data_IF_676060425982
#
_entry.id   IF_676060425982
#
_cell.length_a   1.000
_cell.length_b   1.000
_cell.length_c   1.000
_cell.angle_alpha   90.00
_cell.angle_beta   90.00
_cell.angle_gamma   90.00
#
_symmetry.space_group_name_H-M   'P 1'
#
loop_
_entity.id
_entity.type
_entity.pdbx_description
1 polymer ?
#
# COMPACT_ATOMS: atom_id res chain seq x y z
N UNK A 1 17.01 4.64 -6.27
CA UNK A 1 16.09 5.11 -7.00
C UNK A 1 16.83 6.79 -7.85
N UNK A 2 16.92 7.14 -9.15
CA UNK A 2 16.54 8.51 -9.46
C UNK A 2 15.56 8.79 -9.35
N UNK A 3 15.48 10.09 -8.65
CA UNK A 3 14.31 11.22 -8.49
C UNK A 3 13.55 11.62 -9.65
N UNK A 4 13.05 11.00 -9.97
CA UNK A 4 11.94 10.81 -11.08
C UNK A 4 11.29 12.56 -10.90
N UNK A 5 11.29 13.15 -9.59
CA UNK A 5 10.65 14.39 -9.88
C UNK A 5 8.83 14.43 -9.54
N UNK A 6 8.89 13.20 -10.05
CA UNK A 6 6.66 13.03 -10.16
C UNK A 6 6.23 13.12 -8.55
N UNK A 7 5.29 13.42 -7.98
CA UNK A 7 4.44 13.45 -7.14
C UNK A 7 3.45 12.87 -7.38
N UNK A 8 3.06 11.52 -6.67
CA UNK A 8 1.77 10.30 -6.57
C UNK A 8 1.22 10.93 -5.55
N UNK A 9 -0.05 11.51 -5.23
CA UNK A 9 -1.05 11.47 -4.23
C UNK A 9 -1.85 10.74 -4.31
N UNK A 10 -1.73 10.38 -2.75
CA UNK A 10 -2.84 8.83 -2.23
C UNK A 10 -3.79 9.70 -1.78
N UNK A 11 -5.33 8.56 -1.30
CA UNK A 11 -6.22 8.86 -0.90
C UNK A 11 -6.10 8.74 0.84
N UNK A 12 -7.35 8.66 1.70
CA UNK A 12 -6.96 8.98 3.02
C UNK A 12 -6.59 7.12 3.49
N UNK A 13 -6.53 6.16 2.54
CA UNK A 13 -6.62 4.86 3.02
C UNK A 13 -5.21 4.11 2.33
N UNK A 14 -4.60 5.07 1.09
CA UNK A 14 -3.56 4.93 0.63
C UNK A 14 -2.38 5.83 1.58
N UNK A 15 -3.14 6.82 2.13
CA UNK A 15 -1.53 7.24 3.35
C UNK A 15 -1.06 6.26 4.19
N UNK A 16 -2.68 5.53 4.96
CA UNK A 16 -2.22 4.86 6.19
C UNK A 16 -1.55 3.49 6.00
N UNK A 17 -2.03 2.92 4.67
CA UNK A 17 -0.98 1.99 3.99
C UNK A 17 0.64 2.42 3.79
N UNK A 18 1.08 3.42 3.15
CA UNK A 18 2.29 4.29 3.05
C UNK A 18 2.58 4.52 4.03
N UNK A 19 2.02 4.97 5.05
CA UNK A 19 2.69 4.82 6.19
C UNK A 19 3.34 3.45 7.38
N UNK A 20 2.24 2.58 6.97
CA UNK A 20 2.57 1.50 7.64
C UNK A 20 3.41 0.80 6.97
N UNK A 21 4.09 0.90 5.36
CA UNK A 21 4.93 0.41 4.99
C UNK A 21 6.56 1.12 5.29
N UNK A 22 6.43 2.53 5.71
CA UNK A 22 7.22 3.09 6.16
C UNK A 22 8.42 2.78 7.21
N UNK A 23 7.43 2.39 8.27
CA UNK A 23 7.63 1.46 9.66
C UNK A 23 8.40 0.49 9.47
N UNK A 24 7.99 -0.71 8.71
CA UNK A 24 7.97 -2.43 8.90
C UNK A 24 7.49 -2.57 7.38
N UNK A 25 8.35 -3.60 6.97
CA UNK A 25 7.90 -4.42 5.74
C UNK A 25 6.87 -5.39 5.82
N UNK A 26 5.71 -5.16 5.47
CA UNK A 26 4.39 -6.00 5.59
C UNK A 26 4.37 -6.41 4.48
N UNK A 27 3.66 -7.83 4.42
CA UNK A 27 3.51 -8.20 3.25
C UNK A 27 1.82 -7.75 2.92
N UNK A 28 1.01 -8.05 1.96
CA UNK A 28 -0.08 -7.41 1.01
C UNK A 28 -1.17 -8.07 2.01
N UNK A 29 -0.93 -9.52 2.44
CA UNK A 29 -1.68 -9.90 3.19
C UNK A 29 -2.21 -9.32 4.72
N UNK A 30 -1.06 -9.09 5.28
CA UNK A 30 -1.09 -8.29 6.84
C UNK A 30 -1.40 -6.98 6.77
N UNK A 31 -0.71 -6.23 5.71
CA UNK A 31 -1.46 -4.77 4.98
C UNK A 31 -3.24 -5.13 5.38
N UNK A 32 -3.52 -5.95 4.19
CA UNK A 32 -5.25 -5.95 4.65
C UNK A 32 -6.11 -6.12 5.12
N UNK A 33 -5.28 -7.49 6.60
CA UNK A 33 -5.71 -7.32 8.11
C UNK A 33 -5.94 -6.26 8.60
N UNK A 34 -4.74 -5.55 8.71
CA UNK A 34 -4.99 -4.06 9.69
C UNK A 34 -5.42 -3.22 8.98
N UNK A 35 -5.55 -2.92 7.75
CA UNK A 35 -6.72 -1.83 7.01
C UNK A 35 -8.11 -2.59 7.07
N UNK A 36 -8.26 -3.37 7.40
CA UNK A 36 -9.82 -4.26 7.36
C UNK A 36 -10.16 -3.95 8.67
N UNK A 37 -9.42 -4.17 9.61
CA UNK A 37 -9.76 -3.89 10.72
C UNK A 37 -9.68 -2.63 11.66
N UNK A 38 -9.02 -1.69 10.64
CA UNK A 38 -8.54 0.02 10.75
C UNK A 38 -9.93 0.55 10.21
N UNK A 39 -10.55 0.39 9.33
CA UNK A 39 -11.57 0.77 8.18
C UNK A 39 -13.42 -0.47 8.80
N UNK A 40 -12.87 -1.74 9.76
CA UNK A 40 -14.31 -1.85 9.94
C UNK A 40 -14.76 -2.41 8.42
N UNK A 41 -13.94 -2.86 7.56
CA UNK A 41 -14.39 -3.08 6.12
C UNK A 41 -14.35 -4.86 5.78
N UNK A 42 -15.19 -5.00 4.86
CA UNK A 42 -14.83 -6.28 4.55
C UNK A 42 -13.34 -7.07 4.00
N UNK A 43 -12.79 -8.10 4.56
CA UNK A 43 -11.34 -7.98 4.35
C UNK A 43 -10.73 -8.65 2.75
N UNK A 44 -11.86 -9.10 1.89
CA UNK A 44 -11.97 -9.28 0.25
C UNK A 44 -12.12 -8.00 -0.22
N UNK A 45 -12.56 -7.39 -0.12
CA UNK A 45 -12.86 -6.15 -0.85
C UNK A 45 -11.58 -5.58 -0.18
N UNK A 46 -11.09 -5.16 0.42
CA UNK A 46 -9.59 -4.29 1.26
C UNK A 46 -8.32 -5.20 0.47
N UNK A 47 -8.12 -6.39 0.53
CA UNK A 47 -7.41 -7.03 -0.25
C UNK A 47 -7.23 -7.14 -1.61
N UNK A 48 -8.38 -6.58 -2.30
CA UNK A 48 -8.28 -6.11 -3.85
C UNK A 48 -7.42 -4.95 -3.95
N UNK A 49 -8.40 -3.65 -3.17
CA UNK A 49 -7.64 -2.05 -2.83
C UNK A 49 -6.22 -2.22 -2.64
N UNK A 50 -5.95 -3.63 -2.22
CA UNK A 50 -4.24 -3.45 -1.41
C UNK A 50 -3.43 -3.90 -2.84
N UNK A 51 -3.88 -4.83 -3.33
CA UNK A 51 -3.31 -5.33 -4.47
C UNK A 51 -3.06 -4.53 -5.81
N UNK A 52 -4.41 -3.78 -6.09
CA UNK A 52 -4.24 -2.56 -7.12
C UNK A 52 -2.84 -1.41 -6.88
N UNK A 53 -3.32 -1.40 -5.18
CA UNK A 53 -2.29 -0.05 -4.57
C UNK A 53 -0.86 -0.19 -4.74
N UNK A 54 -0.60 -1.39 -4.25
CA UNK A 54 0.94 -2.25 -4.01
C UNK A 54 1.64 -2.35 -5.43
N UNK A 55 0.51 -2.60 -6.36
CA UNK A 55 0.84 -2.82 -7.96
C UNK A 55 1.28 -1.14 -8.50
N UNK A 56 0.85 -0.36 -8.08
CA UNK A 56 0.78 1.21 -8.76
C UNK A 56 1.99 0.88 -8.17
N UNK A 57 2.28 1.11 -6.49
CA UNK A 57 3.26 1.55 -5.99
C UNK A 57 4.45 1.16 -6.72
N UNK A 58 4.78 0.04 -7.22
CA UNK A 58 5.71 -0.69 -7.67
C UNK A 58 5.78 -0.06 -9.35
N UNK A 59 4.78 0.19 -9.79
CA UNK A 59 4.78 0.64 -11.17
C UNK A 59 5.47 2.16 -11.26
N UNK A 60 4.93 2.63 -10.21
CA UNK A 60 5.67 4.50 -9.88
C UNK A 60 7.37 3.64 -9.32
N UNK A 61 7.56 2.61 -9.70
CA UNK A 61 8.67 2.83 -8.79
C UNK A 61 9.35 3.11 -7.14
N UNK A 62 8.04 3.25 -6.42
CA UNK A 62 7.72 3.62 -4.91
C UNK A 62 8.66 2.99 -3.56
N UNK A 63 8.02 1.61 -4.67
CA UNK A 63 8.25 0.12 -3.69
C UNK A 63 9.06 -0.81 -4.60
N UNK A 64 9.84 -1.48 -4.02
CA UNK A 64 10.48 -2.85 -4.45
C UNK A 64 9.81 -3.92 -3.61
N UNK A 65 9.49 -5.02 -5.09
CA UNK A 65 9.16 -6.39 -4.23
C UNK A 65 10.00 -6.86 -3.73
N UNK A 66 10.05 -7.11 -2.51
CA UNK A 66 10.71 -8.26 -1.97
C UNK A 66 10.35 -10.08 -2.37
N UNK A 67 11.20 -10.66 -3.40
CA UNK A 67 11.50 -11.37 -3.63
C UNK A 67 11.60 -12.78 -2.51
#
# INVERSE_FOLDING_TARGET
HPSSGAIHRLNASGKVVWQLLQHEPLSGHALSEVIAVYFNAPLTEVTTDIAHLLMALSQADLVIKQL
#
